data_IF_455126876967
#
_entry.id   IF_455126876967
#
_cell.length_a   1.000
_cell.length_b   1.000
_cell.length_c   1.000
_cell.angle_alpha   90.00
_cell.angle_beta   90.00
_cell.angle_gamma   90.00
#
_symmetry.space_group_name_H-M   'P 1'
#
loop_
_entity.id
_entity.type
_entity.pdbx_description
1 polymer ?
#
# COMPACT_ATOMS: atom_id res chain seq x y z
N UNK A 1 -8.06 -6.04 18.17
CA UNK A 1 -8.21 -6.49 17.36
C UNK A 1 -7.46 -5.45 15.88
N UNK A 2 -7.06 -6.63 15.49
CA UNK A 2 -6.63 -6.13 13.85
C UNK A 2 -7.62 -5.10 12.91
N UNK A 3 -6.80 -3.98 12.61
CA UNK A 3 -8.14 -3.79 11.40
C UNK A 3 -8.12 -4.38 10.28
N UNK A 4 -9.05 -4.05 9.52
CA UNK A 4 -9.39 -4.62 8.19
C UNK A 4 -8.52 -3.49 7.16
N UNK A 5 -8.17 -4.45 6.09
CA UNK A 5 -7.76 -3.86 5.03
C UNK A 5 -8.12 -2.53 4.60
N UNK A 6 -9.64 -2.40 4.75
CA UNK A 6 -10.37 -1.53 3.88
C UNK A 6 -10.35 0.07 5.26
N UNK A 7 -10.45 -0.56 6.01
CA UNK A 7 -10.48 0.11 7.48
C UNK A 7 -8.70 0.97 7.13
N UNK A 8 -7.75 0.44 7.13
CA UNK A 8 -6.32 0.98 6.67
C UNK A 8 -5.93 1.90 5.39
N UNK A 9 -7.00 1.51 4.58
CA UNK A 9 -7.03 2.01 3.52
C UNK A 9 -7.48 3.38 3.37
N UNK A 10 -8.78 3.31 3.77
CA UNK A 10 -9.63 4.61 4.56
C UNK A 10 -8.65 5.56 5.16
N UNK A 11 -8.02 5.17 5.92
CA UNK A 11 -7.20 5.91 6.91
C UNK A 11 -6.00 6.70 6.05
N UNK A 12 -5.46 5.95 4.99
CA UNK A 12 -4.46 6.27 4.34
C UNK A 12 -4.97 7.66 3.70
N UNK A 13 -6.01 7.31 2.63
CA UNK A 13 -6.91 8.10 2.01
C UNK A 13 -7.00 9.59 2.65
N UNK A 14 -7.48 9.36 4.28
CA UNK A 14 -7.60 9.98 4.53
C UNK A 14 -6.84 11.01 4.72
N UNK A 15 -5.67 10.88 5.06
CA UNK A 15 -4.32 11.24 6.09
C UNK A 15 -4.17 12.36 5.11
N UNK A 16 -3.50 13.47 6.21
CA UNK A 16 -3.45 15.05 5.58
C UNK A 16 -2.17 14.91 5.10
N UNK A 17 -1.27 14.11 5.25
CA UNK A 17 0.22 13.36 4.40
C UNK A 17 0.07 13.17 2.99
N UNK A 18 -0.72 12.28 2.79
CA UNK A 18 -1.59 11.34 1.83
C UNK A 18 -1.81 12.91 0.54
N UNK A 19 -2.75 13.44 1.19
CA UNK A 19 -3.48 14.31 0.37
C UNK A 19 -2.42 15.30 -0.19
N UNK A 20 -1.42 15.55 0.45
CA UNK A 20 -0.19 16.66 -0.08
C UNK A 20 0.51 16.04 -0.77
N UNK A 21 0.74 14.64 -1.33
CA UNK A 21 1.36 13.96 -2.19
C UNK A 21 1.09 15.09 -3.69
N UNK A 22 2.30 15.03 -4.25
CA UNK A 22 1.65 14.69 -5.65
C UNK A 22 0.59 14.80 -6.56
N UNK A 23 0.15 15.00 -7.44
CA UNK A 23 -1.27 14.20 -8.10
C UNK A 23 -0.86 12.63 -8.68
N UNK A 24 0.37 13.11 -9.09
CA UNK A 24 0.98 11.74 -9.95
C UNK A 24 0.92 10.91 -8.71
N UNK A 25 1.46 10.78 -7.63
CA UNK A 25 1.82 9.98 -6.87
C UNK A 25 0.65 9.34 -6.27
N UNK A 26 -0.43 10.61 -5.72
CA UNK A 26 -1.33 10.35 -5.42
C UNK A 26 -2.61 8.91 -6.25
N UNK A 27 -2.23 9.10 -7.41
CA UNK A 27 -3.24 8.59 -7.85
C UNK A 27 -2.86 7.28 -8.46
N UNK A 28 -1.14 7.39 -8.49
CA UNK A 28 -0.80 5.86 -8.85
C UNK A 28 -1.05 5.19 -7.16
N UNK A 29 -0.93 5.42 -5.88
CA UNK A 29 -1.25 4.85 -5.42
C UNK A 29 -2.39 4.37 -5.41
N UNK A 30 -3.70 4.92 -5.03
CA UNK A 30 -4.89 5.05 -5.07
C UNK A 30 -5.87 4.14 -5.89
N UNK A 31 -5.09 3.89 -7.71
CA UNK A 31 -4.99 3.20 -8.02
C UNK A 31 -5.12 1.57 -7.65
N UNK A 32 -4.33 1.42 -7.06
CA UNK A 32 -4.13 0.07 -6.07
C UNK A 32 -5.23 -0.18 -4.96
N UNK A 33 -4.65 1.30 -4.15
CA UNK A 33 -5.02 0.84 -2.74
C UNK A 33 -6.60 0.26 -3.06
N UNK A 34 -7.48 1.16 -3.78
CA UNK A 34 -8.93 1.10 -4.08
C UNK A 34 -9.29 -0.28 -4.70
N UNK A 35 -8.56 -1.00 -5.35
CA UNK A 35 -8.62 -2.69 -6.07
C UNK A 35 -8.28 -3.36 -4.82
N UNK A 36 -7.30 -2.94 -4.11
CA UNK A 36 -6.76 -4.24 -2.88
C UNK A 36 -5.97 -4.81 -3.41
N UNK A 37 -5.28 -4.12 -4.82
CA UNK A 37 -4.17 -4.76 -4.79
C UNK A 37 -2.94 -4.66 -3.85
N UNK A 38 -2.49 -4.51 -2.65
CA UNK A 38 -1.61 -4.39 -2.14
C UNK A 38 -0.48 -4.47 -2.54
N UNK A 39 -0.35 -6.01 -2.65
CA UNK A 39 1.29 -6.46 -2.84
C UNK A 39 1.26 -6.00 -4.21
N UNK A 40 0.54 -5.80 -4.89
CA UNK A 40 0.80 -5.33 -6.55
C UNK A 40 1.52 -3.94 -6.50
N UNK A 41 1.50 -2.80 -5.58
CA UNK A 41 1.59 -2.09 -5.70
C UNK A 41 2.48 -2.06 -4.96
N UNK A 42 2.91 -2.45 -3.39
CA UNK A 42 4.35 -2.83 -3.13
C UNK A 42 5.65 -3.31 -4.27
N UNK A 43 4.90 -3.66 -5.30
CA UNK A 43 5.90 -4.59 -6.12
C UNK A 43 6.60 -3.77 -7.30
N UNK A 44 5.27 -2.81 -7.77
CA UNK A 44 5.19 -1.28 -8.41
C UNK A 44 6.20 -0.70 -7.83
N UNK A 45 6.00 -0.31 -6.41
CA UNK A 45 6.86 0.82 -5.95
C UNK A 45 8.42 0.47 -6.13
N UNK A 46 8.61 -1.49 -6.34
CA UNK A 46 10.11 -1.61 -6.30
C UNK A 46 10.35 -1.09 -7.63
N UNK A 47 9.42 -1.60 -8.54
CA UNK A 47 9.64 -1.58 -10.34
C UNK A 47 10.26 -0.41 -10.69
N UNK A 48 9.33 0.98 -10.06
CA UNK A 48 9.33 1.94 -10.45
C UNK A 48 9.60 3.32 -9.29
N UNK A 49 10.59 3.03 -8.41
CA UNK A 49 10.95 3.77 -7.61
C UNK A 49 10.26 5.52 -7.90
N UNK A 50 10.74 6.09 -9.34
CA UNK A 50 10.39 7.28 -9.90
C UNK A 50 8.94 7.45 -8.82
N UNK A 51 8.25 7.07 -8.91
CA UNK A 51 6.56 7.56 -8.97
C UNK A 51 6.60 7.84 -7.35
N UNK A 52 7.17 7.05 -6.46
CA UNK A 52 7.33 7.56 -5.19
C UNK A 52 8.17 8.01 -4.08
N UNK A 53 8.94 8.51 -5.11
CA UNK A 53 10.57 9.00 -4.56
C UNK A 53 9.92 10.47 -3.91
N UNK A 54 11.44 11.14 -3.24
CA UNK A 54 10.76 12.65 -2.71
C UNK A 54 10.82 12.43 -0.84
N UNK A 55 10.57 13.48 -0.36
CA UNK A 55 10.30 13.29 0.94
C UNK A 55 9.01 12.78 1.36
N UNK A 56 8.66 11.96 0.72
CA UNK A 56 7.16 11.03 1.37
C UNK A 56 7.67 9.77 0.98
N UNK A 57 8.93 9.56 0.82
CA UNK A 57 8.43 7.97 -0.21
C UNK A 57 8.73 7.10 1.50
N UNK A 58 9.31 7.28 2.47
CA UNK A 58 9.52 6.34 3.72
C UNK A 58 7.94 6.20 4.42
N UNK A 59 7.20 7.45 4.31
CA UNK A 59 6.14 7.23 5.00
C UNK A 59 4.95 6.42 4.18
N UNK A 60 5.00 6.55 2.65
CA UNK A 60 4.65 5.71 1.65
C UNK A 60 4.97 4.59 1.88
N UNK A 61 5.89 3.79 2.16
CA UNK A 61 6.52 2.74 1.94
C UNK A 61 5.78 2.35 3.39
N UNK A 62 5.91 2.81 4.67
CA UNK A 62 5.01 2.39 6.06
C UNK A 62 4.09 1.68 5.62
N UNK A 63 3.31 3.13 5.33
CA UNK A 63 1.35 2.79 5.04
C UNK A 63 1.24 1.49 4.17
N UNK A 64 1.95 1.54 3.24
CA UNK A 64 2.02 0.24 2.09
C UNK A 64 2.36 -1.18 3.29
N UNK A 65 3.30 -0.88 4.15
CA UNK A 65 3.59 -2.04 4.98
C UNK A 65 2.36 -2.72 5.62
N UNK A 66 1.78 -1.60 6.27
CA UNK A 66 0.84 -1.75 7.25
C UNK A 66 -0.67 -2.59 6.67
N UNK A 67 -0.42 -2.12 5.28
CA UNK A 67 -1.28 -2.30 4.28
C UNK A 67 -1.21 -3.74 4.36
N UNK A 68 -0.24 -4.13 3.90
CA UNK A 68 0.43 -5.52 3.57
C UNK A 68 0.05 -6.58 4.53
N UNK A 69 -0.31 -6.12 5.83
CA UNK A 69 0.18 -6.87 7.00
C UNK A 69 -1.42 -6.78 7.13
N UNK A 70 -2.36 -5.83 7.20
CA UNK A 70 -3.64 -5.98 7.23
C UNK A 70 -3.81 -7.15 6.37
N UNK A 71 -3.31 -6.91 5.15
CA UNK A 71 -3.86 -7.98 3.88
C UNK A 71 -3.69 -9.38 3.98
N UNK A 72 -2.63 -9.40 5.09
CA UNK A 72 -2.39 -10.53 5.12
C UNK A 72 -3.36 -11.61 6.05
N UNK A 73 -3.41 -10.50 7.10
CA UNK A 73 -4.22 -11.12 8.56
C UNK A 73 -5.75 -11.82 7.51
N UNK A 74 -6.26 -10.53 6.94
CA UNK A 74 -7.36 -11.05 6.07
C UNK A 74 -7.51 -12.04 5.21
N UNK A 75 -6.27 -12.25 4.42
CA UNK A 75 -6.72 -13.02 2.87
C UNK A 75 -5.05 -14.00 3.25
N UNK A 76 -4.49 -14.29 4.37
CA UNK A 76 -3.63 -14.82 3.97
C UNK A 76 -2.39 -14.61 3.74
N UNK A 77 -1.25 -15.14 3.89
CA UNK A 77 0.20 -14.62 3.02
C UNK A 77 0.57 -15.38 1.55
N UNK A 78 0.20 -14.80 0.97
CA UNK A 78 0.75 -15.42 -0.47
C UNK A 78 1.75 -15.97 -0.54
N UNK A 79 2.80 -15.49 0.38
CA UNK A 79 4.30 -16.24 0.65
C UNK A 79 3.69 -17.82 0.40
N UNK A 80 2.99 -18.12 1.78
CA UNK A 80 2.94 -19.56 2.42
C UNK A 80 2.06 -20.35 0.78
N UNK A 81 1.03 -19.46 0.19
CA UNK A 81 0.84 -20.47 -0.17
C UNK A 81 1.27 -20.64 -1.80
N UNK A 82 2.45 -19.84 -2.23
CA UNK A 82 3.33 -20.01 -3.73
C UNK A 82 4.71 -20.59 -2.87
N UNK A 83 5.03 -20.77 -1.87
CA UNK A 83 5.94 -20.83 -1.64
C UNK A 83 6.36 -22.59 -0.91
N UNK A 84 5.42 -22.83 -0.85
CA UNK A 84 5.34 -24.22 -0.22
C UNK A 84 5.57 -26.07 -1.22
N UNK A 85 6.21 -24.72 -1.49
CA UNK A 85 6.91 -25.70 -2.25
C UNK A 85 7.07 -26.00 -1.87
#
# INVERSE_FOLDING_TARGET
>A
MAEKLQDRINNIISDRSFNELPFEQRKFICKFLQQHQILTLYQAMTNYPDLVCGAYKAKIRNWIENCVDSYEKEYGTPKERGGEK
#
